data_IF_067255222488
#
_entry.id   IF_067255222488
#
_cell.length_a   1.000
_cell.length_b   1.000
_cell.length_c   1.000
_cell.angle_alpha   90.00
_cell.angle_beta   90.00
_cell.angle_gamma   90.00
#
_symmetry.space_group_name_H-M   'P 1'
#
loop_
_entity.id
_entity.type
_entity.pdbx_description
1 polymer ?
#
# COMPACT_ATOMS: atom_id res chain seq x y z
N UNK A 1 33.25 -6.08 3.90
CA UNK A 1 32.11 -5.24 4.58
C UNK A 1 32.31 -4.12 5.91
N UNK A 2 31.67 -2.80 5.00
CA UNK A 2 32.03 -1.56 5.80
C UNK A 2 30.84 -1.63 6.45
N UNK A 3 31.14 -1.48 8.10
CA UNK A 3 29.57 -1.46 8.73
C UNK A 3 29.91 -0.06 8.83
N UNK A 4 29.10 0.49 8.99
CA UNK A 4 28.48 2.23 9.20
C UNK A 4 27.64 2.40 10.54
N UNK A 5 28.66 2.34 11.61
CA UNK A 5 27.48 2.83 12.69
C UNK A 5 27.14 4.41 12.47
N UNK A 6 25.95 4.23 12.62
CA UNK A 6 24.92 5.68 13.25
C UNK A 6 24.75 5.71 14.71
N UNK A 7 25.69 5.86 15.22
CA UNK A 7 26.29 6.09 16.56
C UNK A 7 25.62 7.38 17.31
N UNK A 8 24.58 7.61 17.74
CA UNK A 8 24.45 9.11 18.00
C UNK A 8 23.89 8.81 19.56
N UNK A 9 24.80 8.57 20.71
CA UNK A 9 24.71 8.70 22.27
C UNK A 9 25.99 9.09 22.81
N UNK A 10 25.92 10.34 23.03
CA UNK A 10 26.95 10.77 24.53
C UNK A 10 25.95 10.95 25.22
N UNK A 11 25.54 9.78 26.30
CA UNK A 11 25.20 10.55 27.93
C UNK A 11 26.06 10.29 28.70
N UNK A 12 26.67 11.69 29.28
CA UNK A 12 27.33 11.97 29.99
C UNK A 12 26.24 11.66 31.47
N UNK A 13 26.31 11.06 32.14
CA UNK A 13 25.83 10.78 33.65
C UNK A 13 27.69 11.30 34.00
N UNK A 14 26.99 12.65 34.36
CA UNK A 14 27.67 13.26 35.76
C UNK A 14 27.25 12.72 36.97
N UNK A 15 27.79 11.38 37.89
CA UNK A 15 28.11 11.36 39.40
C UNK A 15 28.69 11.89 39.83
N UNK A 16 28.09 12.74 40.93
CA UNK A 16 28.82 14.03 42.20
C UNK A 16 30.40 13.06 42.32
N UNK A 17 31.27 14.37 42.51
CA UNK A 17 32.19 14.28 43.59
C UNK A 17 31.64 13.51 44.95
N UNK A 18 31.77 12.66 45.67
CA UNK A 18 31.95 12.55 47.06
C UNK A 18 32.12 11.20 47.62
N UNK A 19 33.05 11.14 48.42
CA UNK A 19 33.33 10.12 49.53
C UNK A 19 34.07 8.61 49.21
N UNK A 20 34.90 8.18 49.36
CA UNK A 20 35.56 7.11 49.05
C UNK A 20 34.49 6.05 50.70
N UNK A 21 34.37 5.16 49.60
CA UNK A 21 34.04 3.74 50.72
C UNK A 21 34.48 2.17 49.67
N UNK A 22 35.00 1.29 50.30
CA UNK A 22 34.92 -0.01 49.50
C UNK A 22 33.47 -0.63 48.57
N UNK A 23 33.86 -0.61 47.77
CA UNK A 23 32.64 -1.03 47.01
C UNK A 23 33.22 -1.67 45.98
N UNK A 24 33.58 -2.80 44.80
CA UNK A 24 34.29 -3.16 43.95
C UNK A 24 33.42 -2.62 43.08
N UNK A 25 33.25 -1.90 41.94
CA UNK A 25 32.65 -1.48 41.13
C UNK A 25 31.60 -2.37 40.45
N UNK A 26 31.10 -2.52 40.62
CA UNK A 26 30.37 -3.84 39.87
C UNK A 26 30.06 -2.98 38.39
N UNK A 27 31.10 -3.62 37.43
CA UNK A 27 30.59 -2.56 36.15
C UNK A 27 29.21 -2.30 35.73
N UNK A 28 28.74 -0.80 35.34
CA UNK A 28 28.05 -0.86 34.63
C UNK A 28 27.08 -1.48 34.01
N UNK A 29 26.00 -2.08 34.73
CA UNK A 29 24.91 -3.37 34.02
C UNK A 29 24.83 -2.65 32.55
N UNK A 30 25.48 -2.87 31.69
CA UNK A 30 24.83 -2.82 30.48
C UNK A 30 23.41 -2.78 30.15
N UNK A 31 22.37 -1.27 29.57
CA UNK A 31 21.06 -1.71 29.29
C UNK A 31 20.82 -2.94 28.66
N UNK A 32 19.68 -3.53 29.01
CA UNK A 32 18.82 -4.88 28.76
C UNK A 32 17.38 -4.44 28.56
N UNK A 33 17.27 -4.09 26.69
CA UNK A 33 16.14 -3.35 26.39
C UNK A 33 15.29 -4.54 25.93
N UNK A 34 14.99 -5.99 26.33
CA UNK A 34 14.57 -7.14 25.95
C UNK A 34 13.00 -7.12 26.74
N UNK A 35 12.99 -6.64 28.26
CA UNK A 35 11.53 -6.50 28.67
C UNK A 35 10.99 -5.44 28.01
N UNK A 36 11.49 -4.20 28.00
CA UNK A 36 10.49 -3.18 27.14
C UNK A 36 10.38 -3.42 25.92
N UNK A 37 10.69 -4.13 25.32
CA UNK A 37 10.33 -4.71 24.04
C UNK A 37 9.20 -5.57 23.85
N UNK A 38 9.22 -6.48 24.68
CA UNK A 38 7.60 -7.37 25.74
C UNK A 38 6.80 -6.42 25.29
N UNK A 39 6.63 -5.49 26.14
CA UNK A 39 5.28 -4.33 25.80
C UNK A 39 4.61 -3.96 24.68
N UNK A 40 5.51 -4.28 23.32
CA UNK A 40 5.13 -4.11 22.26
C UNK A 40 4.79 -5.70 21.03
N UNK A 41 4.86 -6.86 22.08
CA UNK A 41 4.51 -8.21 21.44
C UNK A 41 2.81 -8.47 21.91
N UNK A 42 2.42 -8.95 20.79
CA UNK A 42 1.04 -9.34 20.82
C UNK A 42 1.14 -10.57 21.85
N UNK A 43 -0.10 -10.75 23.05
CA UNK A 43 0.18 -12.19 23.52
C UNK A 43 -0.48 -13.37 22.57
N UNK A 44 -0.82 -13.31 21.60
CA UNK A 44 -0.92 -14.01 21.09
C UNK A 44 -0.25 -14.25 19.62
N UNK A 45 1.22 -15.10 19.39
CA UNK A 45 1.93 -14.99 18.01
C UNK A 45 1.64 -15.85 17.10
N UNK A 46 1.65 -14.88 15.66
CA UNK A 46 1.41 -15.66 14.33
C UNK A 46 2.22 -16.42 13.35
N UNK A 47 2.16 -17.71 13.88
CA UNK A 47 3.33 -18.64 12.80
C UNK A 47 3.35 -18.48 11.79
N UNK A 48 2.05 -18.34 11.38
CA UNK A 48 1.49 -18.64 9.79
C UNK A 48 0.86 -17.85 9.06
N UNK A 49 1.02 -17.36 7.97
CA UNK A 49 0.13 -16.39 7.62
C UNK A 49 -0.29 -16.76 5.89
N UNK A 50 -1.49 -17.44 5.02
CA UNK A 50 -1.47 -17.37 3.59
C UNK A 50 -2.55 -16.58 3.06
N UNK A 51 -2.36 -16.10 2.05
CA UNK A 51 -3.04 -15.28 1.47
C UNK A 51 -3.60 -15.97 0.27
N UNK A 52 -4.94 -15.36 -0.42
CA UNK A 52 -5.56 -16.00 -1.68
C UNK A 52 -5.52 -14.52 -2.50
N UNK A 53 -5.41 -14.05 -3.74
CA UNK A 53 -5.36 -12.78 -4.31
C UNK A 53 -5.58 -12.90 -5.73
N UNK A 54 -6.07 -12.06 -6.51
CA UNK A 54 -5.89 -12.03 -8.31
C UNK A 54 -4.92 -11.26 -8.37
N UNK A 55 -3.87 -11.90 -9.23
CA UNK A 55 -2.69 -11.11 -10.03
C UNK A 55 -3.41 -10.97 -11.07
N UNK A 56 -2.80 -9.26 -11.72
CA UNK A 56 -3.08 -9.23 -13.09
C UNK A 56 -1.82 -8.39 -13.66
N UNK A 57 -1.77 -9.07 -14.72
CA UNK A 57 -0.47 -9.09 -16.01
C UNK A 57 -0.72 -8.10 -17.12
N UNK A 58 0.12 -8.61 -18.19
CA UNK A 58 0.09 -7.54 -19.22
C UNK A 58 0.98 -8.04 -20.19
N UNK A 59 0.56 -9.01 -21.30
CA UNK A 59 1.34 -9.48 -22.14
C UNK A 59 1.43 -7.97 -23.40
N UNK A 60 2.74 -8.16 -23.56
CA UNK A 60 3.39 -6.65 -24.44
C UNK A 60 2.94 -8.01 -26.11
N UNK A 61 2.19 -7.61 -27.32
CA UNK A 61 2.33 -7.96 -28.25
C UNK A 61 1.56 -7.21 -29.60
N UNK A 62 1.65 -7.54 -30.89
CA UNK A 62 0.91 -6.55 -32.26
C UNK A 62 -0.46 -6.73 -32.10
N UNK A 63 -1.26 -6.12 -31.04
CA UNK A 63 -2.94 -6.20 -31.13
C UNK A 63 -3.69 -5.32 -32.12
N UNK A 64 -4.31 -5.32 -33.01
CA UNK A 64 -5.30 -5.07 -33.77
C UNK A 64 -5.33 -3.50 -32.74
N UNK A 65 -5.50 -2.04 -33.66
CA UNK A 65 -6.23 -0.90 -32.81
C UNK A 65 -7.95 -1.43 -32.67
N UNK A 66 -8.00 -0.60 -31.24
CA UNK A 66 -9.20 -0.50 -31.02
C UNK A 66 -9.97 0.26 -32.52
N UNK A 67 -11.15 0.09 -32.79
CA UNK A 67 -11.96 0.40 -33.31
C UNK A 67 -13.00 1.97 -32.52
N UNK A 68 -13.09 2.98 -32.65
CA UNK A 68 -13.74 3.89 -32.13
C UNK A 68 -14.87 3.26 -31.74
N UNK A 69 -15.45 2.71 -32.79
CA UNK A 69 -17.26 2.58 -32.42
C UNK A 69 -17.03 1.17 -30.82
N UNK A 70 -16.39 0.54 -31.09
CA UNK A 70 -16.28 -0.70 -30.38
C UNK A 70 -15.49 0.05 -28.98
N UNK A 71 -14.93 1.26 -28.68
CA UNK A 71 -14.49 1.75 -27.81
C UNK A 71 -14.73 1.44 -26.34
N UNK A 72 -16.59 1.75 -26.34
CA UNK A 72 -17.00 1.64 -25.67
C UNK A 72 -17.76 -0.20 -24.88
N UNK A 73 -17.15 -0.63 -25.87
CA UNK A 73 -17.52 -2.44 -25.48
C UNK A 73 -17.24 -2.81 -23.96
N UNK A 74 -17.36 -4.07 -23.63
CA UNK A 74 -17.04 -3.94 -22.20
C UNK A 74 -16.29 -5.28 -22.49
N UNK A 75 -15.13 -4.75 -22.52
CA UNK A 75 -13.75 -5.87 -23.05
C UNK A 75 -12.85 -5.35 -22.47
N UNK A 76 -11.67 -6.39 -22.45
CA UNK A 76 -10.44 -6.32 -21.77
C UNK A 76 -9.47 -5.83 -22.96
N UNK A 77 -8.64 -4.83 -22.63
CA UNK A 77 -7.13 -5.04 -23.47
C UNK A 77 -6.79 -6.32 -23.73
N UNK A 78 -6.78 -7.08 -24.84
CA UNK A 78 -6.33 -8.55 -25.70
C UNK A 78 -5.30 -8.70 -24.55
N UNK A 79 -3.80 -8.35 -23.82
CA UNK A 79 -2.82 -8.33 -23.54
C UNK A 79 -3.02 -8.49 -21.69
N UNK A 80 -4.25 -8.10 -21.49
CA UNK A 80 -4.85 -8.16 -19.97
C UNK A 80 -5.38 -10.00 -20.00
N UNK A 81 -4.40 -10.43 -18.49
CA UNK A 81 -4.43 -11.60 -17.55
C UNK A 81 -4.63 -11.57 -16.41
N UNK A 82 -5.30 -12.30 -15.79
CA UNK A 82 -5.73 -12.59 -14.20
C UNK A 82 -5.28 -13.90 -14.14
N UNK A 83 -4.80 -13.83 -12.86
CA UNK A 83 -4.30 -15.41 -12.34
C UNK A 83 -4.93 -15.26 -10.84
N UNK A 84 -5.19 -16.24 -10.48
CA UNK A 84 -5.39 -16.32 -8.86
C UNK A 84 -4.27 -17.03 -8.41
N UNK A 85 -3.47 -16.25 -7.42
CA UNK A 85 -2.22 -16.53 -6.89
C UNK A 85 -2.28 -16.84 -5.22
N UNK A 86 -1.19 -17.49 -4.76
CA UNK A 86 -0.99 -17.58 -3.28
C UNK A 86 0.14 -16.97 -3.04
N UNK A 87 0.23 -16.45 -1.48
CA UNK A 87 1.19 -16.21 -0.68
C UNK A 87 0.84 -16.85 0.67
N UNK A 88 2.30 -17.13 1.18
CA UNK A 88 2.27 -17.53 2.46
C UNK A 88 3.66 -17.06 3.19
N UNK A 89 3.23 -16.79 4.55
CA UNK A 89 4.29 -16.14 5.39
C UNK A 89 4.46 -16.90 6.82
N UNK A 90 6.06 -17.17 7.41
CA UNK A 90 6.39 -17.95 8.19
C UNK A 90 7.09 -17.23 8.90
N UNK A 91 6.85 -17.07 10.60
CA UNK A 91 7.69 -16.64 11.42
C UNK A 91 8.31 -17.54 12.52
N UNK A 92 9.53 -17.59 13.01
CA UNK A 92 10.51 -17.99 13.94
C UNK A 92 10.87 -16.57 15.04
N UNK A 93 10.56 -17.41 16.15
CA UNK A 93 10.19 -16.68 17.08
C UNK A 93 11.76 -16.88 18.32
N UNK A 94 11.96 -15.94 19.24
CA UNK A 94 13.19 -16.05 20.26
C UNK A 94 12.29 -15.88 21.37
N UNK A 95 12.88 -16.86 22.75
CA UNK A 95 11.88 -17.15 23.49
C UNK A 95 11.26 -16.19 24.39
N UNK A 96 11.82 -14.97 24.16
CA UNK A 96 11.19 -13.18 24.52
C UNK A 96 10.19 -13.24 23.90
N UNK A 97 9.60 -13.87 22.64
CA UNK A 97 8.51 -13.55 21.68
C UNK A 97 8.88 -12.64 20.45
N UNK A 98 9.76 -11.95 20.01
CA UNK A 98 10.57 -11.65 18.76
C UNK A 98 10.28 -12.39 18.05
N UNK A 99 10.43 -12.05 16.87
CA UNK A 99 10.39 -12.50 15.48
C UNK A 99 11.44 -12.30 15.08
N UNK A 100 12.35 -13.78 14.65
CA UNK A 100 13.95 -13.66 14.37
C UNK A 100 14.24 -14.23 13.00
N UNK A 101 13.25 -14.68 12.43
CA UNK A 101 13.19 -14.77 10.94
C UNK A 101 11.75 -14.71 10.37
N UNK A 102 11.38 -14.08 9.04
CA UNK A 102 10.62 -13.93 8.50
C UNK A 102 11.07 -14.60 7.13
N UNK A 103 9.74 -15.88 6.58
CA UNK A 103 10.07 -16.47 5.32
C UNK A 103 8.54 -16.16 4.75
N UNK A 104 8.98 -15.22 3.48
CA UNK A 104 7.70 -14.85 2.74
C UNK A 104 7.58 -15.98 1.30
N UNK A 105 6.83 -16.68 0.55
CA UNK A 105 6.56 -17.24 -0.41
C UNK A 105 5.80 -16.60 -0.96
N UNK A 106 6.12 -16.30 -2.71
CA UNK A 106 5.10 -16.52 -3.44
C UNK A 106 5.28 -17.29 -4.51
N UNK A 107 3.88 -17.65 -4.99
CA UNK A 107 3.20 -19.14 -6.23
C UNK A 107 3.90 -18.49 -7.38
N UNK A 108 5.22 -19.20 -7.65
CA UNK A 108 6.11 -18.88 -8.59
C UNK A 108 6.90 -18.37 -8.67
N UNK A 109 7.36 -17.32 -7.28
CA UNK A 109 8.80 -16.64 -7.33
C UNK A 109 9.61 -18.06 -6.12
N UNK A 110 11.01 -17.43 -6.38
CA UNK A 110 11.59 -18.20 -5.04
C UNK A 110 11.49 -17.45 -3.48
N UNK A 111 11.92 -17.82 -2.36
CA UNK A 111 11.36 -18.09 -1.17
C UNK A 111 12.05 -16.58 -0.63
N UNK A 112 11.93 -15.59 -0.23
CA UNK A 112 12.43 -14.31 0.22
C UNK A 112 12.53 -15.06 1.91
N UNK A 113 13.72 -14.34 2.36
CA UNK A 113 13.94 -14.76 3.87
C UNK A 113 14.50 -13.89 4.69
N UNK A 114 14.26 -13.32 5.42
CA UNK A 114 14.52 -11.92 6.29
C UNK A 114 14.83 -12.65 7.61
N UNK A 115 15.74 -11.85 8.24
CA UNK A 115 16.35 -12.59 9.86
C UNK A 115 16.54 -10.98 10.07
N UNK A 116 16.35 -11.25 11.83
CA UNK A 116 16.52 -10.79 13.10
C UNK A 116 16.99 -10.83 13.93
N UNK A 117 18.39 -10.32 14.03
CA UNK A 117 19.05 -10.41 15.21
C UNK A 117 19.22 -9.48 16.63
N UNK A 118 18.81 -9.89 17.75
CA UNK A 118 18.73 -9.20 18.75
C UNK A 118 19.73 -9.45 20.02
N UNK A 119 20.44 -8.00 19.97
CA UNK A 119 20.78 -7.34 21.33
C UNK A 119 20.52 -7.06 22.41
N UNK A 120 21.28 -6.66 23.32
CA UNK A 120 20.38 -6.21 24.47
C UNK A 120 20.04 -4.06 24.25
N UNK A 121 20.51 -4.08 23.19
CA UNK A 121 20.47 -2.84 22.58
C UNK A 121 20.63 -2.26 21.36
N UNK A 122 20.03 -3.34 20.25
CA UNK A 122 20.16 -2.69 19.13
C UNK A 122 19.53 -3.91 18.53
N UNK A 123 18.96 -3.96 17.13
CA UNK A 123 18.76 -5.04 16.33
C UNK A 123 19.19 -5.18 14.79
N UNK A 124 19.81 -6.17 14.64
CA UNK A 124 20.22 -6.34 13.31
C UNK A 124 19.21 -6.88 12.12
N UNK A 125 18.98 -5.96 11.03
CA UNK A 125 17.74 -6.63 10.24
C UNK A 125 18.52 -7.13 8.85
N UNK A 126 18.81 -8.15 8.50
CA UNK A 126 19.59 -8.66 7.26
C UNK A 126 17.88 -9.11 6.44
N UNK A 127 18.31 -8.55 5.17
CA UNK A 127 17.36 -8.90 4.42
C UNK A 127 17.95 -9.45 2.99
N UNK A 128 17.24 -10.36 1.70
CA UNK A 128 17.91 -10.58 0.58
C UNK A 128 17.95 -9.50 0.03
N UNK A 129 19.03 -10.10 -0.88
CA UNK A 129 19.41 -9.05 -1.78
C UNK A 129 17.72 -8.34 -2.79
N UNK A 130 18.13 -7.11 -3.63
CA UNK A 130 17.19 -6.80 -4.30
C UNK A 130 17.28 -7.76 -5.44
N UNK A 131 15.58 -8.01 -6.47
CA UNK A 131 15.48 -9.02 -7.07
C UNK A 131 16.40 -8.91 -8.57
N UNK A 132 17.22 -8.25 -8.54
CA UNK A 132 18.12 -7.65 -9.54
C UNK A 132 18.95 -8.56 -9.55
N UNK A 133 19.73 -9.29 -8.07
CA UNK A 133 20.36 -10.59 -8.33
C UNK A 133 21.83 -10.09 -8.56
N UNK A 134 21.85 -8.73 -8.30
CA UNK A 134 23.26 -7.75 -8.96
C UNK A 134 24.24 -7.19 -7.43
N UNK A 135 23.05 -7.14 -6.32
CA UNK A 135 23.74 -6.57 -5.24
C UNK A 135 23.36 -7.57 -3.99
N UNK A 136 24.32 -7.32 -3.00
CA UNK A 136 24.44 -8.39 -1.74
C UNK A 136 23.28 -8.84 -0.86
N UNK A 137 22.83 -9.36 0.13
CA UNK A 137 22.28 -9.10 1.17
C UNK A 137 22.57 -7.64 2.06
N UNK A 138 21.56 -7.45 2.14
CA UNK A 138 21.59 -5.78 3.12
C UNK A 138 21.40 -6.13 4.25
N UNK A 139 22.32 -6.06 5.48
CA UNK A 139 22.42 -5.89 6.67
C UNK A 139 22.56 -4.66 7.52
N UNK A 140 21.73 -4.18 8.40
CA UNK A 140 21.48 -3.11 8.85
C UNK A 140 21.82 -3.40 10.61
N UNK A 141 22.30 -2.90 11.93
CA UNK A 141 22.31 -2.63 12.56
C UNK A 141 21.31 -1.74 12.97
N UNK A 142 20.16 -1.01 14.03
CA UNK A 142 19.55 -0.41 14.02
C UNK A 142 19.80 -0.12 16.05
N UNK A 143 19.72 0.60 16.71
CA UNK A 143 20.18 0.71 18.06
C UNK A 143 18.77 1.21 18.59
N UNK A 144 18.81 1.01 19.89
CA UNK A 144 17.36 1.32 20.51
C UNK A 144 17.17 1.87 21.52
N UNK A 145 16.14 2.51 21.45
CA UNK A 145 15.96 3.51 23.17
C UNK A 145 15.74 3.19 23.88
N UNK A 146 15.43 3.44 25.08
CA UNK A 146 15.62 3.18 26.94
C UNK A 146 14.08 2.51 27.01
N UNK A 147 13.40 2.36 25.78
CA UNK A 147 11.77 1.80 25.73
C UNK A 147 11.62 0.66 24.82
N UNK A 148 12.92 0.21 24.03
CA UNK A 148 13.08 -0.57 23.28
C UNK A 148 12.79 -0.37 21.88
N UNK A 149 12.69 0.94 21.33
CA UNK A 149 12.05 0.87 19.86
C UNK A 149 13.08 1.29 19.20
N UNK A 150 13.31 1.12 18.01
CA UNK A 150 14.12 1.57 16.78
C UNK A 150 14.27 3.09 16.69
N UNK A 151 15.82 3.40 16.77
CA UNK A 151 16.20 5.17 17.07
C UNK A 151 15.81 5.54 15.71
N UNK A 152 16.17 4.72 14.51
CA UNK A 152 16.24 4.91 13.27
C UNK A 152 14.58 5.12 12.22
N UNK A 153 14.17 4.67 13.19
CA UNK A 153 12.69 5.17 13.08
C UNK A 153 12.02 6.24 12.90
N UNK A 154 12.24 7.27 14.09
CA UNK A 154 12.00 8.07 14.52
C UNK A 154 11.55 8.33 15.88
N UNK A 155 11.13 9.51 16.45
CA UNK A 155 10.52 9.88 17.48
C UNK A 155 9.63 9.79 17.89
N UNK A 156 9.55 9.47 19.15
CA UNK A 156 8.11 9.01 20.16
C UNK A 156 7.97 9.80 21.07
N UNK A 157 6.34 9.67 21.02
CA UNK A 157 6.21 10.23 22.69
C UNK A 157 6.18 9.54 23.82
N UNK A 158 5.74 10.49 24.39
CA UNK A 158 5.37 10.01 26.12
C UNK A 158 4.54 8.56 26.04
N UNK A 159 3.67 8.19 25.12
CA UNK A 159 3.39 7.13 24.97
C UNK A 159 3.76 6.12 24.20
N UNK A 160 5.58 6.50 23.83
CA UNK A 160 5.76 5.35 22.87
C UNK A 160 5.28 4.91 21.66
N UNK A 161 4.57 6.20 20.84
CA UNK A 161 3.91 6.04 19.92
C UNK A 161 4.88 6.99 19.23
N UNK A 162 5.34 6.46 17.80
CA UNK A 162 5.87 7.30 16.60
C UNK A 162 5.23 8.74 16.34
N UNK A 163 5.94 10.03 16.41
CA UNK A 163 5.55 11.12 16.35
C UNK A 163 6.19 11.79 15.32
N UNK A 164 7.12 11.37 14.76
CA UNK A 164 7.79 11.93 13.70
C UNK A 164 8.97 10.90 12.93
N UNK A 165 9.25 10.56 11.73
CA UNK A 165 10.19 10.20 10.95
C UNK A 165 10.90 10.96 9.75
N UNK A 166 12.28 10.91 9.82
CA UNK A 166 12.70 11.65 8.64
C UNK A 166 11.95 11.27 7.13
N UNK A 167 11.67 9.77 7.07
CA UNK A 167 11.08 9.37 5.98
C UNK A 167 9.62 9.40 5.75
N UNK A 168 8.57 9.44 6.76
CA UNK A 168 7.39 9.63 6.04
C UNK A 168 6.88 10.97 7.05
N UNK A 169 7.16 11.69 7.70
CA UNK A 169 7.21 12.78 8.12
C UNK A 169 6.42 12.78 9.50
N UNK A 170 5.41 13.44 9.55
CA UNK A 170 4.88 13.38 11.48
C UNK A 170 3.85 12.38 11.20
N UNK A 171 3.40 11.84 12.25
CA UNK A 171 2.27 10.76 13.00
C UNK A 171 1.25 11.76 13.77
N UNK A 172 0.01 11.49 13.36
CA UNK A 172 -0.84 12.29 14.21
C UNK A 172 -2.08 11.40 14.41
N UNK A 173 -2.19 11.15 15.82
CA UNK A 173 -2.56 10.49 16.84
C UNK A 173 -3.89 10.81 17.97
N UNK A 174 -4.73 10.08 17.69
CA UNK A 174 -5.91 10.79 18.28
C UNK A 174 -6.90 9.58 19.09
N UNK A 175 -7.11 9.73 20.43
CA UNK A 175 -7.52 8.50 21.01
C UNK A 175 -6.90 6.94 21.03
N UNK A 176 -5.83 7.65 21.01
CA UNK A 176 -4.20 6.50 20.78
C UNK A 176 -4.60 5.38 19.65
N UNK A 177 -5.39 6.10 18.38
CA UNK A 177 -5.07 5.59 17.09
C UNK A 177 -4.20 6.67 16.29
N UNK A 178 -3.81 6.38 14.97
CA UNK A 178 -3.02 6.84 14.49
C UNK A 178 -3.81 7.05 13.19
N UNK A 179 -4.25 8.78 12.62
CA UNK A 179 -5.23 8.91 12.30
C UNK A 179 -4.72 9.50 11.03
N UNK A 180 -3.68 9.97 10.83
CA UNK A 180 -2.76 10.05 9.90
C UNK A 180 -1.12 10.45 9.70
N UNK A 181 -0.49 10.26 8.57
CA UNK A 181 0.71 10.17 8.44
C UNK A 181 0.82 11.16 7.51
N UNK A 182 2.11 11.95 7.52
CA UNK A 182 2.11 13.54 6.62
C UNK A 182 3.46 14.00 6.41
N UNK A 183 3.86 14.18 5.20
CA UNK A 183 5.09 15.11 5.11
C UNK A 183 4.41 15.83 4.25
N UNK A 184 5.43 16.93 3.88
CA UNK A 184 5.30 18.20 2.99
C UNK A 184 6.20 17.86 2.02
N UNK A 185 5.81 17.90 0.50
CA UNK A 185 6.81 18.14 -0.69
C UNK A 185 7.14 19.12 -0.94
N UNK A 186 7.45 19.72 -1.15
CA UNK A 186 7.85 20.66 -2.73
C UNK A 186 7.95 20.69 -3.95
N UNK A 187 7.17 20.68 -4.98
CA UNK A 187 7.37 20.23 -6.25
C UNK A 187 7.01 21.88 -7.42
N UNK A 188 7.87 21.67 -8.06
CA UNK A 188 7.47 22.92 -9.05
C UNK A 188 7.35 24.41 -8.09
N UNK A 189 8.13 24.13 -7.37
CA UNK A 189 7.52 25.79 -6.02
C UNK A 189 6.11 25.96 -5.15
N UNK A 190 5.74 24.93 -5.56
CA UNK A 190 4.29 24.46 -4.98
C UNK A 190 4.19 23.43 -3.58
N UNK A 191 3.84 23.65 -2.49
CA UNK A 191 3.94 22.78 -1.11
C UNK A 191 3.00 21.80 -1.40
N UNK A 192 3.06 20.60 -1.18
CA UNK A 192 1.77 19.47 -0.91
C UNK A 192 2.25 19.00 -0.24
N UNK A 193 0.89 18.21 0.86
CA UNK A 193 1.10 17.64 1.74
C UNK A 193 1.01 15.85 1.35
N UNK A 194 1.32 15.41 1.50
CA UNK A 194 1.40 13.82 1.10
C UNK A 194 1.40 13.07 1.98
N UNK A 195 0.70 11.60 2.19
CA UNK A 195 0.69 10.45 3.15
C UNK A 195 -0.60 9.98 2.94
N UNK A 196 -0.84 9.60 4.08
CA UNK A 196 -2.09 8.30 4.52
C UNK A 196 -2.60 8.81 5.20
N UNK A 197 -3.98 8.95 5.45
CA UNK A 197 -5.37 8.62 6.71
C UNK A 197 -5.58 7.49 7.04
N UNK A 198 -6.20 7.33 8.21
CA UNK A 198 -6.28 5.98 8.74
C UNK A 198 -8.00 6.26 9.41
N UNK A 199 -8.89 5.35 9.30
CA UNK A 199 -10.29 5.33 9.61
C UNK A 199 -10.06 3.54 10.52
N UNK A 200 -10.94 3.84 11.52
CA UNK A 200 -10.88 2.82 12.84
C UNK A 200 -12.50 2.79 12.76
N UNK A 201 -12.63 1.74 12.83
CA UNK A 201 -13.68 1.33 14.04
C UNK A 201 -13.35 0.51 15.38
N UNK A 202 -14.51 0.23 16.18
CA UNK A 202 -14.46 -0.08 17.56
C UNK A 202 -13.26 -0.95 18.15
N UNK A 203 -13.39 -1.99 16.88
CA UNK A 203 -12.28 -3.55 17.47
C UNK A 203 -11.35 -3.22 18.06
N UNK A 204 -11.13 -3.87 19.01
CA UNK A 204 -9.70 -3.71 19.76
C UNK A 204 -8.19 -4.63 18.89
N UNK A 205 -7.41 -3.59 18.68
CA UNK A 205 -6.28 -4.35 18.18
C UNK A 205 -5.50 -5.32 19.04
N UNK A 206 -5.99 -6.54 19.32
CA UNK A 206 -5.08 -7.26 19.99
C UNK A 206 -4.27 -7.87 19.80
N UNK A 207 -4.11 -8.11 18.58
CA UNK A 207 -2.92 -8.59 17.33
C UNK A 207 -1.58 -7.28 17.69
N UNK A 208 -1.88 -5.87 18.07
CA UNK A 208 -0.70 -4.97 17.70
C UNK A 208 -0.52 -4.84 16.31
N UNK A 209 -1.31 -4.64 15.39
CA UNK A 209 -0.58 -4.86 14.07
C UNK A 209 -0.40 -3.24 14.05
N UNK A 210 0.89 -2.75 12.91
CA UNK A 210 1.01 -1.70 13.06
C UNK A 210 1.53 -1.43 10.93
N UNK A 211 0.57 -0.91 10.38
CA UNK A 211 0.77 -0.41 8.95
C UNK A 211 1.54 0.02 8.79
N UNK A 212 3.04 0.14 8.72
CA UNK A 212 4.34 1.02 8.57
C UNK A 212 5.08 -0.19 8.18
N UNK A 213 5.73 0.13 7.16
CA UNK A 213 6.93 -0.18 6.22
C UNK A 213 8.05 -0.78 7.72
N UNK A 214 8.98 -1.43 7.16
CA UNK A 214 10.22 -2.05 8.17
C UNK A 214 11.38 -0.68 8.21
N UNK A 215 10.81 0.36 7.44
CA UNK A 215 12.00 1.66 7.64
C UNK A 215 11.59 2.71 8.59
N UNK A 216 9.85 2.36 8.79
CA UNK A 216 8.45 3.80 9.18
C UNK A 216 8.55 4.31 7.95
N UNK A 217 8.41 4.34 6.87
CA UNK A 217 7.56 4.83 6.08
C UNK A 217 6.31 4.29 5.61
N UNK A 218 4.76 5.09 5.26
CA UNK A 218 3.52 4.30 5.41
C UNK A 218 3.81 3.43 4.52
N UNK A 219 2.91 2.06 5.06
CA UNK A 219 2.10 0.84 3.87
C UNK A 219 0.45 1.15 4.06
N UNK A 220 0.01 0.88 2.82
CA UNK A 220 -1.22 0.51 2.63
C UNK A 220 -1.64 -1.14 2.44
N UNK A 221 -1.51 -1.77 2.58
CA UNK A 221 -1.28 -3.14 2.53
C UNK A 221 -0.51 -3.92 3.59
N UNK A 222 -1.18 -4.98 4.32
CA UNK A 222 -0.81 -6.14 4.68
C UNK A 222 -0.09 -7.34 3.94
N UNK A 223 0.34 -7.01 2.78
CA UNK A 223 1.20 -8.06 1.81
C UNK A 223 2.67 -7.70 2.12
N UNK A 224 2.90 -6.17 2.09
CA UNK A 224 4.30 -5.91 2.48
C UNK A 224 4.22 -5.30 4.40
N UNK A 225 3.06 -5.78 5.07
CA UNK A 225 3.57 -5.78 6.57
C UNK A 225 3.63 -7.34 7.37
N UNK A 226 3.39 -8.28 6.56
CA UNK A 226 3.59 -10.03 6.68
C UNK A 226 5.13 -9.80 6.45
N UNK A 227 5.55 -9.76 4.97
CA UNK A 227 6.44 -9.82 4.53
C UNK A 227 7.85 -9.62 5.16
N UNK A 228 7.64 -8.40 6.28
CA UNK A 228 8.50 -8.43 6.97
C UNK A 228 8.41 -7.67 8.61
N UNK A 229 7.48 -6.01 7.85
CA UNK A 229 6.97 -5.48 9.36
C UNK A 229 6.59 -6.14 10.02
N UNK A 230 5.87 -7.16 9.95
CA UNK A 230 5.15 -7.03 11.55
C UNK A 230 6.51 -7.89 11.95
N UNK A 231 7.64 -8.08 11.95
CA UNK A 231 8.92 -8.43 13.18
C UNK A 231 9.64 -7.46 13.66
N UNK A 232 9.11 -5.92 13.48
CA UNK A 232 9.86 -4.77 13.82
C UNK A 232 8.87 -3.88 14.62
N UNK A 233 9.93 -3.95 15.83
CA UNK A 233 9.08 -3.28 16.66
C UNK A 233 9.05 -1.94 16.37
N UNK A 234 7.75 -0.95 16.80
CA UNK A 234 7.73 0.29 16.17
C UNK A 234 7.13 0.92 17.44
N UNK A 235 6.95 0.57 18.60
CA UNK A 235 6.38 1.43 19.77
C UNK A 235 4.90 0.95 19.88
N UNK A 236 4.48 1.66 20.24
CA UNK A 236 2.75 1.66 20.73
C UNK A 236 1.94 1.83 19.64
N UNK A 237 1.45 0.49 19.15
CA UNK A 237 0.39 -0.03 17.72
C UNK A 237 -0.92 1.13 18.07
N UNK A 238 -1.68 1.06 17.01
CA UNK A 238 -2.72 1.61 17.65
C UNK A 238 -4.06 0.83 18.13
N UNK A 239 -4.88 1.69 19.08
CA UNK A 239 -5.90 0.84 20.08
C UNK A 239 -6.37 -0.10 19.01
N UNK A 240 -7.16 0.66 17.92
CA UNK A 240 -7.83 -0.38 16.99
C UNK A 240 -7.58 -0.63 15.98
N UNK A 241 -8.22 -1.54 15.29
CA UNK A 241 -7.58 -1.77 13.75
C UNK A 241 -8.36 -1.07 12.74
N UNK A 242 -7.41 -0.65 11.67
CA UNK A 242 -7.69 0.31 10.95
C UNK A 242 -8.66 -0.58 9.68
N UNK A 243 -9.94 0.07 9.25
CA UNK A 243 -10.94 -0.28 8.33
C UNK A 243 -10.53 0.44 6.93
N UNK A 244 -10.01 1.27 7.28
CA UNK A 244 -9.52 1.93 5.79
C UNK A 244 -8.25 3.35 5.83
N UNK A 245 -7.31 2.50 4.74
CA UNK A 245 -6.44 3.51 4.37
C UNK A 245 -6.43 4.47 3.26
N UNK A 246 -6.38 5.80 3.12
CA UNK A 246 -6.93 6.84 2.28
C UNK A 246 -5.87 7.52 2.06
N UNK A 247 -5.09 7.93 1.19
CA UNK A 247 -4.13 8.62 0.22
C UNK A 247 -4.78 10.18 0.74
N UNK A 248 -3.92 11.11 1.19
CA UNK A 248 -3.73 12.32 1.27
C UNK A 248 -3.97 13.03 -0.03
N UNK A 249 -3.33 13.09 -0.88
CA UNK A 249 -3.52 13.55 -2.21
C UNK A 249 -3.69 12.44 -3.01
N UNK A 250 -5.24 12.86 -3.11
CA UNK A 250 -6.20 12.28 -4.72
C UNK A 250 -5.40 12.61 -5.98
N UNK A 251 -4.77 11.46 -6.60
CA UNK A 251 -4.59 11.99 -7.84
C UNK A 251 -3.36 12.76 -8.33
N UNK A 252 -2.26 12.77 -7.57
CA UNK A 252 -1.27 13.24 -8.02
C UNK A 252 -0.35 12.81 -8.93
N UNK A 253 -0.59 13.25 -10.43
CA UNK A 253 0.18 12.80 -11.70
C UNK A 253 1.45 12.59 -11.54
N UNK A 254 2.16 12.61 -10.34
CA UNK A 254 3.75 12.23 -10.63
C UNK A 254 3.86 11.25 -9.74
N UNK A 255 3.05 10.64 -8.94
CA UNK A 255 2.82 9.50 -8.21
C UNK A 255 2.85 8.01 -9.32
N UNK A 256 3.82 7.37 -9.27
CA UNK A 256 4.22 6.28 -10.28
C UNK A 256 2.86 4.93 -9.54
N UNK A 257 2.17 5.28 -8.47
CA UNK A 257 1.11 4.70 -7.76
C UNK A 257 -0.30 5.26 -8.08
N UNK A 258 -1.09 5.33 -8.00
CA UNK A 258 -2.46 6.17 -8.08
C UNK A 258 -2.92 5.70 -7.13
N UNK A 259 -2.36 5.85 -6.52
CA UNK A 259 -2.78 5.61 -4.95
C UNK A 259 -4.56 5.72 -4.56
N UNK A 260 -5.20 4.86 -4.61
CA UNK A 260 -6.38 4.66 -3.85
C UNK A 260 -6.92 4.20 -2.47
N UNK A 261 -7.77 4.22 -2.50
CA UNK A 261 -8.09 4.00 -0.77
C UNK A 261 -8.30 2.42 -1.10
N UNK A 262 -7.67 1.47 0.44
CA UNK A 262 -7.50 0.36 0.68
C UNK A 262 -8.86 -0.01 2.35
N UNK A 263 -9.35 -0.73 1.76
CA UNK A 263 -10.14 -1.05 2.78
C UNK A 263 -10.19 -2.42 3.19
N UNK A 264 -10.33 -2.63 4.75
CA UNK A 264 -10.06 -3.84 5.13
C UNK A 264 -11.45 -4.11 6.14
N UNK A 265 -11.43 -5.54 6.20
CA UNK A 265 -12.57 -6.39 6.94
C UNK A 265 -12.01 -7.94 7.68
N UNK A 266 -12.12 -7.84 8.92
CA UNK A 266 -11.63 -8.94 9.66
C UNK A 266 -12.64 -9.93 10.50
N UNK A 267 -12.40 -10.66 10.77
CA UNK A 267 -13.39 -11.63 11.79
C UNK A 267 -11.83 -12.03 12.77
N UNK A 268 -12.91 -12.62 13.33
CA UNK A 268 -12.14 -12.88 15.12
C UNK A 268 -12.23 -14.43 15.64
N UNK A 269 -11.27 -14.61 16.00
CA UNK A 269 -11.36 -15.98 17.02
C UNK A 269 -12.10 -16.20 18.49
N UNK A 270 -11.91 -17.00 19.28
CA UNK A 270 -12.81 -16.79 20.06
C UNK A 270 -12.56 -15.72 21.33
N UNK A 271 -11.04 -15.84 21.16
CA UNK A 271 -10.34 -14.52 22.54
C UNK A 271 -10.24 -13.43 21.85
N UNK A 272 -10.70 -13.37 20.42
CA UNK A 272 -11.01 -11.77 19.51
C UNK A 272 -9.69 -11.53 19.07
N UNK A 273 -8.95 -12.35 18.77
CA UNK A 273 -7.94 -12.35 17.94
C UNK A 273 -7.94 -12.33 16.46
N UNK A 274 -7.45 -11.28 15.22
CA UNK A 274 -7.57 -11.79 14.00
C UNK A 274 -7.38 -12.93 13.50
N UNK A 275 -8.09 -13.70 13.00
CA UNK A 275 -8.61 -14.91 12.56
C UNK A 275 -8.54 -14.93 11.00
N UNK A 276 -8.80 -14.15 9.88
CA UNK A 276 -8.88 -13.27 8.65
C UNK A 276 -8.86 -11.85 8.18
N UNK A 277 -8.49 -11.81 7.73
CA UNK A 277 -8.59 -10.22 7.21
C UNK A 277 -8.84 -9.94 5.38
N UNK A 278 -10.05 -9.09 5.22
CA UNK A 278 -9.93 -9.05 3.54
C UNK A 278 -9.48 -7.63 3.19
N UNK A 279 -8.69 -7.47 2.53
CA UNK A 279 -8.17 -6.04 2.20
C UNK A 279 -9.09 -6.11 0.41
N UNK A 280 -9.42 -4.63 0.15
CA UNK A 280 -9.79 -4.44 -0.85
C UNK A 280 -9.43 -3.40 -1.50
N UNK A 281 -8.97 -3.49 -2.94
CA UNK A 281 -8.53 -2.13 -3.48
C UNK A 281 -9.00 -2.33 -4.74
N UNK A 282 -9.44 -0.44 -5.07
CA UNK A 282 -9.66 -0.67 -6.55
C UNK A 282 -8.32 -0.48 -7.16
N UNK A 283 -7.72 -1.14 -8.13
CA UNK A 283 -5.74 -1.23 -8.76
C UNK A 283 -5.85 -0.81 -9.81
N UNK A 284 -5.01 -0.22 -10.24
CA UNK A 284 -5.20 0.26 -11.81
C UNK A 284 -4.20 -1.50 -12.11
N UNK A 285 -4.91 -1.57 -13.32
CA UNK A 285 -4.53 -2.73 -14.58
C UNK A 285 -3.61 -2.10 -15.37
N UNK A 286 -2.45 -3.11 -16.03
CA UNK A 286 -2.07 -2.35 -17.22
C UNK A 286 -2.58 -3.18 -18.51
N UNK A 287 -2.09 -1.99 -19.84
CA UNK A 287 -2.87 -2.69 -20.80
C UNK A 287 -3.96 -0.84 -21.15
N UNK A 288 -3.43 0.06 -21.01
CA UNK A 288 -4.07 1.07 -21.67
C UNK A 288 -4.41 1.13 -23.07
N UNK A 289 -5.78 1.70 -23.72
CA UNK A 289 -5.95 1.80 -25.27
C UNK A 289 -6.12 3.24 -25.31
N UNK A 290 -5.88 3.04 -26.53
CA UNK A 290 -5.94 4.55 -26.99
C UNK A 290 -6.92 4.32 -28.55
N UNK A 291 -7.36 5.36 -29.07
CA UNK A 291 -8.36 5.22 -30.18
C UNK A 291 -8.38 6.88 -30.60
N UNK A 292 -9.06 7.21 -31.90
CA UNK A 292 -9.84 8.46 -32.30
C UNK A 292 -10.78 8.42 -33.26
N UNK A 293 -11.78 9.23 -33.06
CA UNK A 293 -12.33 9.74 -34.86
C UNK A 293 -12.16 9.83 -35.55
N UNK A 294 -11.75 9.19 -36.96
CA UNK A 294 -10.97 9.61 -38.18
C UNK A 294 -11.09 10.79 -38.48
N UNK A 295 -10.63 11.68 -39.06
CA UNK A 295 -10.97 13.25 -40.21
C UNK A 295 -11.17 12.60 -41.70
N UNK A 296 -12.35 11.61 -42.36
CA UNK A 296 -12.18 11.71 -43.41
C UNK A 296 -13.06 12.12 -44.46
N UNK A 297 -13.36 13.26 -44.31
CA UNK A 297 -14.35 14.56 -44.50
C UNK A 297 -15.85 13.92 -44.98
N UNK A 298 -16.19 12.96 -44.02
CA UNK A 298 -17.65 11.87 -44.13
C UNK A 298 -18.42 12.36 -43.24
N UNK A 299 -18.17 13.38 -42.26
CA UNK A 299 -18.92 14.10 -41.06
C UNK A 299 -19.12 12.93 -39.82
N UNK A 300 -18.67 11.75 -40.18
CA UNK A 300 -18.28 10.65 -38.56
C UNK A 300 -17.86 11.75 -37.05
N UNK A 301 -16.93 12.85 -37.03
CA UNK A 301 -16.63 13.12 -36.25
C UNK A 301 -18.99 13.85 -35.04
N UNK A 302 -18.89 14.40 -36.05
CA UNK A 302 -20.13 15.19 -35.72
C UNK A 302 -21.50 13.65 -35.30
N UNK A 303 -21.29 13.06 -36.04
CA UNK A 303 -21.92 12.10 -36.19
C UNK A 303 -21.91 11.13 -34.86
N UNK A 304 -20.76 10.83 -34.38
CA UNK A 304 -20.05 9.88 -32.82
C UNK A 304 -20.47 11.01 -32.41
N UNK A 305 -20.04 12.23 -32.05
CA UNK A 305 -20.77 13.51 -31.28
C UNK A 305 -21.98 13.11 -30.71
N UNK A 306 -22.58 13.54 -31.72
CA UNK A 306 -23.97 13.57 -30.86
C UNK A 306 -24.52 12.12 -30.58
N UNK A 307 -24.20 10.59 -31.48
CA UNK A 307 -24.41 9.41 -30.75
C UNK A 307 -23.84 9.21 -28.67
N UNK A 308 -22.10 10.01 -28.84
CA UNK A 308 -22.12 10.19 -27.16
C UNK A 308 -22.78 11.00 -26.67
N UNK A 309 -23.48 12.39 -26.74
CA UNK A 309 -24.34 13.09 -26.42
C UNK A 309 -25.62 12.65 -25.66
N UNK A 310 -26.58 11.89 -26.69
CA UNK A 310 -27.12 10.85 -26.14
C UNK A 310 -27.10 9.90 -25.58
N UNK A 311 -25.63 9.39 -25.48
CA UNK A 311 -25.37 8.28 -24.06
C UNK A 311 -25.08 8.69 -22.93
N UNK A 312 -24.49 10.20 -22.97
CA UNK A 312 -24.38 10.88 -21.88
C UNK A 312 -25.50 11.38 -20.77
N UNK A 313 -26.85 11.94 -22.10
CA UNK A 313 -28.13 11.98 -21.17
C UNK A 313 -28.67 10.68 -20.91
N UNK A 314 -28.54 9.40 -21.46
CA UNK A 314 -29.21 7.90 -21.08
C UNK A 314 -28.96 7.86 -19.78
N UNK A 315 -27.57 7.50 -19.13
CA UNK A 315 -26.74 7.67 -18.17
C UNK A 315 -27.06 8.48 -17.85
N UNK A 316 -27.24 9.75 -17.35
CA UNK A 316 -28.06 10.39 -16.23
C UNK A 316 -29.33 10.87 -16.31
N UNK A 317 -29.75 10.34 -17.47
CA UNK A 317 -31.69 10.18 -16.32
C UNK A 317 -31.94 8.53 -16.80
N UNK A 318 -30.56 7.54 -16.14
CA UNK A 318 -30.70 6.49 -15.31
C UNK A 318 -31.42 5.12 -16.95
N UNK A 319 -31.18 5.71 -18.28
CA UNK A 319 -31.88 4.68 -18.66
C UNK A 319 -31.10 4.00 -19.39
N UNK A 320 -29.90 4.06 -19.18
CA UNK A 320 -28.49 3.64 -19.22
C UNK A 320 -28.30 2.62 -18.15
N UNK A 321 -28.00 1.78 -17.22
CA UNK A 321 -27.48 1.50 -15.98
C UNK A 321 -25.90 0.79 -15.96
N UNK A 322 -25.45 0.41 -17.07
CA UNK A 322 -24.51 -0.69 -16.98
C UNK A 322 -23.53 0.49 -17.16
N UNK A 323 -23.34 1.45 -17.20
CA UNK A 323 -22.48 2.49 -17.44
C UNK A 323 -22.23 3.46 -16.66
N UNK A 324 -21.56 4.37 -16.56
CA UNK A 324 -21.33 5.92 -15.88
C UNK A 324 -20.89 7.07 -16.51
N UNK A 325 -21.01 7.92 -16.20
CA UNK A 325 -20.91 9.09 -16.76
C UNK A 325 -19.88 10.36 -15.36
N UNK A 326 -18.96 10.81 -15.60
CA UNK A 326 -18.35 11.63 -15.22
C UNK A 326 -17.60 13.17 -16.25
N UNK A 327 -18.18 14.21 -16.02
CA UNK A 327 -17.93 15.55 -16.62
C UNK A 327 -16.41 15.32 -15.77
N UNK A 328 -15.35 15.82 -16.76
CA UNK A 328 -14.01 16.71 -15.93
C UNK A 328 -13.38 18.10 -16.29
N UNK A 329 -14.08 18.78 -17.38
CA UNK A 329 -13.83 20.33 -17.64
C UNK A 329 -14.46 20.00 -19.40
N UNK A 330 -14.21 21.43 -19.29
CA UNK A 330 -15.08 22.53 -20.76
C UNK A 330 -15.05 23.30 -20.58
N UNK A 331 -13.81 24.24 -21.69
CA UNK A 331 -13.21 25.77 -21.71
C UNK A 331 -13.84 26.22 -22.96
N UNK A 332 -15.14 25.53 -23.51
CA UNK A 332 -15.64 25.67 -24.76
C UNK A 332 -14.74 25.50 -25.91
N UNK A 333 -13.77 25.10 -25.84
CA UNK A 333 -12.95 24.77 -27.26
C UNK A 333 -12.47 23.41 -26.90
N UNK A 334 -12.16 23.08 -25.83
CA UNK A 334 -12.42 21.45 -25.39
C UNK A 334 -13.19 21.01 -24.46
N UNK A 335 -13.97 19.76 -24.92
CA UNK A 335 -14.28 19.06 -23.60
C UNK A 335 -13.73 17.64 -23.44
N UNK A 336 -13.92 17.51 -21.95
CA UNK A 336 -13.27 16.16 -21.17
C UNK A 336 -14.36 15.33 -20.34
N UNK A 337 -14.44 14.45 -20.30
CA UNK A 337 -15.59 13.35 -19.95
C UNK A 337 -14.80 12.10 -19.53
N UNK A 338 -15.49 11.61 -18.98
CA UNK A 338 -15.27 10.15 -18.34
C UNK A 338 -16.41 9.09 -18.82
N UNK A 339 -16.71 8.00 -19.18
CA UNK A 339 -17.52 6.63 -19.50
C UNK A 339 -17.02 5.48 -18.85
N UNK A 340 -17.32 5.00 -17.54
CA UNK A 340 -16.66 4.08 -17.17
C UNK A 340 -17.72 2.74 -17.56
N UNK A 341 -17.14 1.78 -18.23
CA UNK A 341 -17.76 0.45 -18.50
C UNK A 341 -17.16 -0.53 -17.99
N UNK A 342 -18.28 -1.07 -16.77
CA UNK A 342 -17.99 -2.35 -16.21
C UNK A 342 -17.65 -3.36 -17.39
N UNK A 343 -16.50 -4.27 -17.07
CA UNK A 343 -16.43 -5.47 -17.70
C UNK A 343 -15.91 -6.75 -16.77
N UNK A 344 -16.61 -7.87 -16.77
CA UNK A 344 -16.64 -8.48 -15.13
C UNK A 344 -16.10 -10.04 -16.22
N UNK A 345 -14.44 -10.33 -15.08
CA UNK A 345 -13.84 -11.66 -15.40
C UNK A 345 -14.64 -12.87 -14.79
N UNK A 346 -14.87 -13.74 -15.33
CA UNK A 346 -15.54 -15.42 -14.63
C UNK A 346 -14.61 -16.04 -14.79
N UNK A 347 -13.59 -15.98 -15.21
CA UNK A 347 -12.13 -17.32 -15.61
C UNK A 347 -11.08 -16.38 -15.25
N UNK A 348 -10.11 -17.26 -14.76
CA UNK A 348 -9.12 -16.49 -14.53
C UNK A 348 -8.00 -17.31 -16.02
N UNK A 349 -6.34 -17.43 -16.11
CA UNK A 349 -5.89 -17.14 -17.24
C UNK A 349 -5.79 -19.04 -17.48
N UNK A 350 -6.22 -19.46 -16.06
CA UNK A 350 -5.81 -21.05 -16.05
C UNK A 350 -7.25 -21.68 -16.06
N UNK A 351 -8.21 -20.83 -16.10
CA UNK A 351 -9.84 -21.53 -16.61
C UNK A 351 -10.37 -21.64 -15.08
N UNK A 352 -9.71 -20.99 -13.96
CA UNK A 352 -10.42 -20.79 -12.16
C UNK A 352 -11.39 -20.21 -12.43
N UNK A 353 -12.69 -20.37 -11.56
CA UNK A 353 -13.46 -19.36 -11.47
C UNK A 353 -12.88 -18.36 -10.70
N UNK A 354 -12.96 -16.63 -11.16
CA UNK A 354 -13.46 -15.66 -10.68
C UNK A 354 -14.19 -14.69 -10.54
N UNK A 355 -14.33 -14.04 -9.45
CA UNK A 355 -15.72 -13.06 -9.66
C UNK A 355 -15.02 -11.56 -9.91
N UNK A 356 -14.09 -11.11 -10.66
CA UNK A 356 -13.57 -9.93 -10.61
C UNK A 356 -14.33 -8.84 -11.43
N UNK A 357 -14.55 -7.74 -11.32
CA UNK A 357 -15.10 -6.68 -11.46
C UNK A 357 -13.82 -5.81 -12.09
N UNK A 358 -13.67 -5.33 -13.41
CA UNK A 358 -12.38 -4.62 -14.26
C UNK A 358 -13.78 -3.17 -14.36
N UNK A 359 -13.45 -2.25 -13.99
CA UNK A 359 -13.61 -1.06 -14.51
C UNK A 359 -12.94 -0.19 -16.21
N UNK A 360 -13.67 -0.47 -17.31
CA UNK A 360 -12.75 0.41 -17.82
C UNK A 360 -13.06 1.72 -18.16
N UNK A 361 -12.44 2.98 -17.99
CA UNK A 361 -12.82 4.03 -17.87
C UNK A 361 -12.17 5.18 -19.08
N UNK A 362 -13.39 5.25 -19.40
CA UNK A 362 -13.09 5.79 -21.13
C UNK A 362 -13.13 6.78 -20.87
N UNK A 363 -11.60 7.65 -20.94
CA UNK A 363 -11.57 9.04 -21.18
C UNK A 363 -11.92 10.27 -22.74
N UNK A 364 -12.68 10.76 -22.94
CA UNK A 364 -12.98 11.08 -24.26
C UNK A 364 -12.55 12.74 -24.09
N UNK A 365 -11.54 13.12 -25.30
CA UNK A 365 -11.21 14.30 -25.07
C UNK A 365 -11.76 14.99 -26.73
N UNK A 366 -12.85 15.99 -26.80
CA UNK A 366 -13.38 16.24 -27.78
C UNK A 366 -12.85 17.82 -27.96
N UNK A 367 -12.44 18.20 -28.91
CA UNK A 367 -12.33 19.74 -29.36
C UNK A 367 -13.46 20.18 -30.14
N UNK A 368 -13.59 21.65 -30.38
CA UNK A 368 -14.52 22.10 -31.01
C UNK A 368 -13.92 23.48 -31.96
N UNK A 369 -14.39 23.53 -33.16
CA UNK A 369 -14.75 24.81 -33.55
C UNK A 369 -15.82 25.05 -33.68
N UNK A 370 -15.81 26.50 -32.71
CA UNK A 370 -17.39 27.64 -31.99
C UNK A 370 -18.11 26.15 -31.75
N UNK A 371 -19.24 25.87 -32.33
CA UNK A 371 -20.46 24.68 -31.78
C UNK A 371 -20.04 23.64 -32.31
N UNK A 372 -19.05 23.23 -33.46
CA UNK A 372 -19.01 21.93 -34.26
C UNK A 372 -17.91 21.36 -33.45
N UNK A 373 -17.79 19.69 -33.20
CA UNK A 373 -17.12 19.05 -32.76
C UNK A 373 -15.75 18.94 -34.33
N UNK A 374 -14.38 18.60 -33.57
CA UNK A 374 -13.55 18.62 -34.80
C UNK A 374 -12.74 17.76 -34.58
N UNK A 375 -12.43 17.04 -33.40
CA UNK A 375 -11.30 15.86 -33.19
C UNK A 375 -12.15 15.64 -31.83
N UNK A 376 -12.31 13.65 -31.85
CA UNK A 376 -12.35 13.05 -30.94
C UNK A 376 -11.75 12.35 -30.21
N UNK A 377 -10.88 12.41 -29.68
CA UNK A 377 -9.55 11.45 -29.09
C UNK A 377 -10.30 10.61 -27.87
N UNK A 378 -9.80 9.56 -27.38
CA UNK A 378 -10.19 8.55 -26.70
C UNK A 378 -9.12 7.58 -25.93
N UNK A 379 -8.77 7.64 -24.96
CA UNK A 379 -7.93 6.98 -23.84
C UNK A 379 -8.91 6.20 -22.58
N UNK A 380 -8.13 4.66 -22.67
CA UNK A 380 -9.00 3.80 -21.70
C UNK A 380 -8.07 3.45 -20.84
N UNK A 381 -7.99 3.36 -19.47
CA UNK A 381 -7.34 2.71 -18.32
C UNK A 381 -8.41 1.74 -17.81
N UNK A 382 -7.86 0.62 -17.15
CA UNK A 382 -8.45 -0.20 -16.32
C UNK A 382 -8.56 -0.25 -14.47
N UNK A 383 -9.47 -0.90 -14.17
CA UNK A 383 -9.29 -0.38 -12.75
C UNK A 383 -9.77 -1.93 -12.33
N UNK A 384 -8.82 -2.84 -11.63
CA UNK A 384 -9.73 -4.22 -11.09
C UNK A 384 -9.91 -4.03 -9.52
N UNK A 385 -11.44 -4.63 -8.89
CA UNK A 385 -11.65 -4.60 -7.82
C UNK A 385 -11.27 -5.92 -6.81
N UNK A 386 -9.79 -5.54 -6.47
CA UNK A 386 -8.96 -7.24 -6.34
C UNK A 386 -9.34 -6.80 -4.54
N UNK A 387 -9.57 -8.40 -4.29
CA UNK A 387 -9.59 -8.42 -2.84
C UNK A 387 -8.63 -9.41 -2.34
N UNK A 388 -7.51 -9.37 -1.43
CA UNK A 388 -6.60 -10.15 -1.26
C UNK A 388 -7.26 -10.92 0.38
N UNK A 389 -7.29 -11.76 0.59
CA UNK A 389 -7.61 -12.72 1.70
C UNK A 389 -6.41 -13.58 1.79
N UNK A 390 -6.69 -12.58 3.40
CA UNK A 390 -5.59 -13.54 4.62
C UNK A 390 -6.36 -14.36 5.54
N UNK A 391 -5.73 -15.52 5.49
CA UNK A 391 -5.62 -16.07 7.19
C UNK A 391 -4.57 -16.59 8.37
N UNK A 392 -5.07 -16.25 9.27
CA UNK A 392 -3.89 -15.88 10.60
C UNK A 392 -3.69 -17.41 10.98
N UNK A 393 -2.86 -18.12 11.25
CA UNK A 393 -2.63 -19.25 11.94
C UNK A 393 -1.81 -18.98 13.35
N UNK A 394 -1.91 -19.32 14.15
CA UNK A 394 -1.33 -19.18 15.61
C UNK A 394 -0.50 -20.31 16.42
#
# INVERSE_FOLDING_TARGET
MKRILLSLLAMATLVGCGSKDDNNPTPPQRPDFTKEQQNYLPTKKVKHVTATYVEADYENGSYPSVQYKDFLNPELNQGQKFTVKTMEYFYEYDNAGRITKVTFKREGDSDIISTLTYSNISVTITTPPPYDGIREPRSIEYGLNSSGNILSLGVYNEKQQLKNSMSAGTFTWENDNLTKISRKVTRNGVVKERGVKFSYNSATNKNKFYLLDHTGDDIRSYQEYFALSIAIIKGTAPKNLPIEATPLEENDSYSSRFERPVSFSYTFDSNEFVKTIAEKENKFIPGSLYSYVPNNGNNEIGTYWSELQTLIANIENKTVTDKSYKFISDDGSTRIFEITVPVKVEKDSNGKTINLNVNKVCKFTVSYNNTSATDIRMDATYYADIITNYELNY
#
